data_IF_837320990504
#
_entry.id   IF_837320990504
#
_cell.length_a   1.000
_cell.length_b   1.000
_cell.length_c   1.000
_cell.angle_alpha   90.00
_cell.angle_beta   90.00
_cell.angle_gamma   90.00
#
_symmetry.space_group_name_H-M   'P 1'
#
loop_
_entity.id
_entity.type
_entity.pdbx_description
1 polymer ?
#
# COMPACT_ATOMS: atom_id res chain seq x y z
N UNK A 1 52.52 26.46 -10.20
CA UNK A 1 52.63 25.15 -8.05
C UNK A 1 51.05 25.93 -7.88
N UNK A 2 50.05 25.57 -7.92
CA UNK A 2 49.70 23.87 -7.75
C UNK A 2 48.60 23.96 -7.09
N UNK A 3 47.26 23.90 -7.27
CA UNK A 3 46.04 24.29 -6.53
C UNK A 3 45.58 22.62 -6.12
N UNK A 4 45.26 22.97 -4.88
CA UNK A 4 44.58 21.75 -3.80
C UNK A 4 44.02 21.90 -2.52
N UNK A 5 42.90 21.69 -2.17
CA UNK A 5 41.89 21.34 -2.61
C UNK A 5 40.60 21.03 -1.76
N UNK A 6 39.52 22.01 -1.73
CA UNK A 6 38.31 21.70 -1.39
C UNK A 6 38.02 20.22 -1.33
N UNK A 7 37.55 19.68 -0.36
CA UNK A 7 36.81 18.33 -0.54
C UNK A 7 36.03 18.12 0.89
N UNK A 8 34.81 18.74 0.73
CA UNK A 8 33.29 17.69 0.63
C UNK A 8 32.93 16.56 1.71
N UNK A 9 32.38 17.51 2.79
CA UNK A 9 31.01 17.24 3.14
C UNK A 9 29.84 16.21 2.67
N UNK A 10 29.71 15.59 2.37
CA UNK A 10 28.85 14.29 1.84
C UNK A 10 29.00 12.91 1.73
N UNK A 11 28.00 12.59 2.83
CA UNK A 11 28.20 10.87 2.71
C UNK A 11 27.49 10.04 4.18
N UNK A 12 25.93 10.39 4.56
CA UNK A 12 25.37 9.84 5.56
C UNK A 12 24.32 9.69 5.67
N UNK A 13 23.32 10.02 4.38
CA UNK A 13 21.72 10.22 4.35
C UNK A 13 21.13 8.95 3.36
N UNK A 14 22.50 8.91 2.32
CA UNK A 14 21.88 7.50 1.61
C UNK A 14 21.88 5.94 2.34
N UNK A 15 22.58 5.77 3.54
CA UNK A 15 23.09 4.27 4.16
C UNK A 15 21.63 3.79 5.13
N UNK A 16 21.01 4.65 5.46
CA UNK A 16 19.79 4.82 6.73
C UNK A 16 18.71 4.16 5.83
N UNK A 17 18.45 4.83 4.81
CA UNK A 17 17.47 4.09 3.43
C UNK A 17 17.35 3.27 3.06
N UNK A 18 18.62 2.69 2.76
CA UNK A 18 18.97 1.72 2.40
C UNK A 18 18.55 0.37 2.64
N UNK A 19 19.04 0.47 4.46
CA UNK A 19 18.98 -0.81 5.70
C UNK A 19 17.73 -0.74 5.93
N UNK A 20 16.82 0.12 5.66
CA UNK A 20 14.99 -0.34 6.12
C UNK A 20 14.46 -0.57 4.71
N UNK A 21 15.18 -0.15 3.50
CA UNK A 21 14.48 -0.77 2.44
C UNK A 21 14.50 -2.33 2.38
N UNK A 22 15.86 -2.53 2.79
CA UNK A 22 16.28 -3.96 2.57
C UNK A 22 15.61 -4.90 3.87
N UNK A 23 15.46 -4.32 4.99
CA UNK A 23 14.70 -5.13 6.11
C UNK A 23 13.09 -5.02 5.63
N UNK A 24 12.59 -4.66 4.55
CA UNK A 24 11.45 -4.58 3.91
C UNK A 24 10.82 -5.75 3.16
N UNK A 25 12.39 -5.44 2.18
CA UNK A 25 12.81 -6.39 1.03
C UNK A 25 12.87 -7.86 1.64
N UNK A 26 13.30 -8.26 2.85
CA UNK A 26 13.45 -9.77 3.29
C UNK A 26 11.77 -9.69 4.15
N UNK A 27 11.16 -8.53 4.07
CA UNK A 27 9.80 -9.33 4.90
C UNK A 27 8.60 -9.41 3.46
N UNK A 28 8.81 -8.65 2.82
CA UNK A 28 7.81 -8.98 1.38
C UNK A 28 8.39 -10.38 0.98
N UNK A 29 9.35 -10.65 0.76
CA UNK A 29 10.04 -12.03 0.15
C UNK A 29 11.20 -12.26 1.02
N UNK A 30 11.37 -13.68 1.55
CA UNK A 30 13.08 -13.33 1.69
C UNK A 30 13.68 -13.84 0.44
N UNK A 31 13.22 -13.77 -0.58
CA UNK A 31 13.76 -13.82 -1.59
C UNK A 31 14.03 -12.49 -2.19
N UNK A 32 15.11 -12.06 -2.25
CA UNK A 32 15.89 -10.98 -3.13
C UNK A 32 15.76 -11.43 -4.70
N UNK A 33 14.83 -11.01 -5.32
CA UNK A 33 14.46 -11.58 -7.16
C UNK A 33 16.17 -11.57 -7.91
N UNK A 34 16.73 -10.41 -7.20
CA UNK A 34 17.92 -10.29 -7.73
C UNK A 34 19.54 -11.05 -7.71
N UNK A 35 19.45 -11.20 -6.20
CA UNK A 35 20.04 -11.91 -5.43
C UNK A 35 20.21 -13.26 -6.01
N UNK A 36 19.00 -13.70 -6.03
CA UNK A 36 18.24 -14.93 -6.09
C UNK A 36 18.49 -15.67 -8.04
N UNK A 37 18.34 -14.70 -9.02
CA UNK A 37 19.15 -14.64 -10.02
C UNK A 37 20.19 -14.98 -9.79
N UNK A 38 21.23 -13.84 -9.04
CA UNK A 38 22.77 -13.87 -9.37
C UNK A 38 23.63 -14.95 -8.95
N UNK A 39 22.27 -15.56 -7.66
CA UNK A 39 22.93 -17.02 -7.24
C UNK A 39 22.83 -17.88 -8.50
N UNK A 40 21.90 -17.92 -9.08
CA UNK A 40 21.45 -18.68 -9.82
C UNK A 40 22.03 -18.89 -10.61
N UNK A 41 22.44 -17.99 -11.40
CA UNK A 41 23.36 -17.43 -12.56
C UNK A 41 24.91 -17.76 -12.20
N UNK A 42 25.01 -17.73 -11.12
CA UNK A 42 26.81 -17.84 -10.49
C UNK A 42 26.84 -19.12 -9.99
N UNK A 43 25.81 -19.94 -9.81
CA UNK A 43 25.69 -21.81 -9.29
C UNK A 43 25.26 -22.11 -10.85
N UNK A 44 25.82 -21.56 -12.41
CA UNK A 44 25.52 -22.13 -13.32
C UNK A 44 26.43 -22.95 -13.83
N UNK A 45 26.44 -24.17 -13.96
CA UNK A 45 27.81 -24.99 -15.04
C UNK A 45 27.59 -24.19 -16.39
N UNK A 46 28.52 -24.34 -16.80
CA UNK A 46 28.69 -23.82 -18.23
C UNK A 46 28.17 -24.53 -19.46
N UNK A 47 27.57 -23.35 -20.16
CA UNK A 47 26.69 -23.57 -21.61
C UNK A 47 25.25 -24.30 -21.22
N UNK A 48 25.62 -24.83 -19.77
CA UNK A 48 23.57 -25.23 -18.97
C UNK A 48 23.08 -23.81 -19.33
N UNK A 49 21.41 -24.41 -19.70
CA UNK A 49 20.07 -23.48 -19.50
C UNK A 49 19.88 -22.48 -21.14
N UNK A 50 21.12 -22.54 -21.81
CA UNK A 50 21.10 -21.94 -23.31
C UNK A 50 20.05 -22.29 -23.96
N UNK A 51 20.15 -23.67 -24.06
CA UNK A 51 19.18 -24.56 -25.00
C UNK A 51 17.86 -23.40 -25.44
N UNK A 52 17.31 -23.09 -24.80
CA UNK A 52 16.10 -22.59 -24.90
C UNK A 52 15.96 -21.43 -25.92
N UNK A 53 17.39 -20.26 -25.46
CA UNK A 53 17.84 -19.45 -25.83
C UNK A 53 17.93 -19.27 -27.50
N UNK A 54 18.42 -20.74 -28.10
CA UNK A 54 18.53 -20.82 -29.03
C UNK A 54 17.62 -21.20 -30.27
N UNK A 55 16.43 -21.77 -29.70
CA UNK A 55 15.22 -21.85 -30.14
C UNK A 55 14.82 -21.16 -31.24
N UNK A 56 14.36 -21.68 -32.14
CA UNK A 56 13.45 -20.57 -33.22
C UNK A 56 12.77 -19.56 -32.49
N UNK A 57 11.57 -20.61 -31.71
CA UNK A 57 10.84 -20.22 -30.54
C UNK A 57 11.26 -18.97 -29.54
N UNK A 58 11.72 -19.35 -29.35
CA UNK A 58 12.32 -18.05 -28.55
C UNK A 58 12.81 -16.92 -29.39
N UNK A 59 13.54 -16.54 -30.63
CA UNK A 59 13.80 -15.74 -31.32
C UNK A 59 12.87 -15.14 -31.87
N UNK A 60 11.60 -15.82 -32.27
CA UNK A 60 10.50 -15.38 -32.89
C UNK A 60 9.49 -14.22 -31.66
N UNK A 61 9.44 -15.05 -30.55
CA UNK A 61 8.99 -14.31 -28.84
C UNK A 61 9.70 -12.92 -28.82
N UNK A 62 11.12 -13.37 -28.93
CA UNK A 62 12.05 -12.51 -28.70
C UNK A 62 12.20 -10.82 -29.58
N UNK A 63 11.99 -10.94 -30.88
CA UNK A 63 11.59 -10.27 -31.43
C UNK A 63 10.07 -9.47 -32.05
N UNK A 64 9.51 -10.37 -31.04
CA UNK A 64 8.12 -9.64 -31.13
C UNK A 64 7.08 -10.22 -32.20
N UNK A 65 7.44 -11.51 -32.98
CA UNK A 65 7.18 -12.04 -34.01
C UNK A 65 5.50 -12.61 -33.14
N UNK A 66 5.91 -13.57 -31.96
CA UNK A 66 5.09 -14.21 -31.15
C UNK A 66 4.94 -12.99 -29.66
N UNK A 67 3.48 -13.36 -29.38
CA UNK A 67 3.23 -12.63 -28.35
C UNK A 67 3.49 -13.50 -27.42
N UNK A 68 3.70 -14.78 -26.86
CA UNK A 68 3.96 -15.48 -25.91
C UNK A 68 4.74 -16.64 -26.10
N UNK A 69 5.53 -16.73 -25.18
CA UNK A 69 6.47 -18.06 -25.26
C UNK A 69 6.14 -18.69 -24.23
N UNK A 70 5.36 -20.15 -24.39
CA UNK A 70 5.52 -21.08 -23.26
C UNK A 70 6.60 -22.32 -23.02
N UNK A 71 7.70 -22.30 -22.15
CA UNK A 71 8.41 -23.39 -21.82
C UNK A 71 8.16 -24.03 -20.88
N UNK A 72 7.68 -25.40 -21.08
CA UNK A 72 7.62 -26.46 -20.49
C UNK A 72 8.57 -27.47 -20.10
N UNK A 73 8.66 -28.08 -18.64
CA UNK A 73 10.19 -28.78 -18.29
C UNK A 73 9.40 -29.57 -16.83
N UNK A 74 10.33 -30.87 -16.97
CA UNK A 74 10.31 -31.67 -15.98
C UNK A 74 10.47 -31.08 -14.49
N UNK A 75 10.09 -31.36 -13.37
CA UNK A 75 10.93 -31.13 -12.16
C UNK A 75 12.35 -31.35 -12.00
N UNK A 76 12.93 -30.25 -11.85
CA UNK A 76 14.29 -30.37 -11.69
C UNK A 76 14.60 -30.04 -13.81
N UNK A 77 14.56 -30.31 -13.91
CA UNK A 77 14.86 -29.51 -15.74
C UNK A 77 15.58 -28.56 -15.94
N UNK A 78 15.24 -27.44 -14.99
CA UNK A 78 16.30 -26.21 -15.10
C UNK A 78 15.78 -25.07 -15.17
N UNK A 79 14.25 -24.73 -15.20
CA UNK A 79 13.10 -24.05 -15.21
C UNK A 79 13.79 -22.24 -14.87
N UNK A 80 13.94 -22.72 -13.55
CA UNK A 80 14.29 -21.44 -12.65
C UNK A 80 15.47 -20.95 -13.79
N UNK A 81 16.80 -21.94 -13.81
CA UNK A 81 18.13 -21.29 -14.80
C UNK A 81 17.75 -21.21 -15.75
N UNK A 82 16.86 -21.64 -16.94
CA UNK A 82 16.01 -21.11 -18.32
C UNK A 82 15.50 -19.40 -17.78
N UNK A 83 14.60 -19.50 -16.61
CA UNK A 83 13.83 -18.31 -16.78
C UNK A 83 14.83 -16.97 -16.33
N UNK A 84 16.08 -17.46 -15.66
CA UNK A 84 17.16 -16.28 -15.13
C UNK A 84 18.30 -16.51 -16.75
N UNK A 85 18.47 -17.25 -17.41
CA UNK A 85 19.08 -16.73 -18.91
C UNK A 85 18.59 -16.49 -19.89
N UNK A 86 17.28 -16.40 -19.85
CA UNK A 86 16.24 -15.40 -21.00
C UNK A 86 16.07 -14.23 -19.99
N UNK A 87 16.04 -13.53 -18.60
CA UNK A 87 16.00 -12.48 -18.04
C UNK A 87 17.59 -11.78 -18.39
N UNK A 88 18.78 -12.66 -18.52
CA UNK A 88 20.09 -12.33 -18.93
C UNK A 88 20.02 -12.06 -20.63
N UNK A 89 19.74 -13.26 -21.19
CA UNK A 89 20.01 -12.82 -22.69
C UNK A 89 19.20 -11.27 -22.59
N UNK A 90 18.33 -11.09 -22.15
CA UNK A 90 17.17 -9.83 -22.74
C UNK A 90 17.70 -8.49 -22.11
N UNK A 91 18.04 -8.75 -21.25
CA UNK A 91 19.09 -7.47 -20.39
C UNK A 91 20.37 -7.26 -21.31
N UNK A 92 20.68 -8.43 -21.67
CA UNK A 92 22.13 -8.41 -23.01
C UNK A 92 21.90 -7.90 -24.25
N UNK A 93 20.72 -8.21 -25.01
CA UNK A 93 20.30 -7.88 -26.00
C UNK A 93 19.74 -6.51 -26.13
N UNK A 94 19.03 -6.26 -25.05
CA UNK A 94 18.16 -4.95 -24.47
C UNK A 94 19.34 -4.47 -23.73
N UNK A 95 20.38 -4.02 -24.29
CA UNK A 95 21.61 -3.15 -23.23
C UNK A 95 21.28 -1.78 -23.55
N UNK A 96 20.85 -1.09 -22.80
CA UNK A 96 20.71 0.53 -23.14
C UNK A 96 18.93 0.63 -22.86
N UNK A 97 17.94 -0.71 -23.05
CA UNK A 97 16.67 0.02 -23.64
C UNK A 97 15.66 0.31 -22.71
N UNK A 98 14.57 0.93 -22.98
CA UNK A 98 13.68 1.24 -22.38
C UNK A 98 12.45 0.37 -20.89
N UNK A 99 13.09 -1.14 -20.81
CA UNK A 99 12.65 -2.12 -20.06
C UNK A 99 12.77 -1.53 -18.54
N UNK A 100 14.44 -1.08 -18.30
CA UNK A 100 14.89 -0.04 -17.33
C UNK A 100 13.64 0.75 -16.60
N UNK A 101 13.39 1.41 -17.77
CA UNK A 101 12.53 2.92 -17.41
C UNK A 101 10.99 2.53 -17.18
N UNK A 102 10.69 1.64 -17.84
CA UNK A 102 9.11 1.10 -17.32
C UNK A 102 9.06 0.78 -15.87
N UNK A 103 10.30 -0.53 -15.46
CA UNK A 103 10.53 -0.69 -14.04
C UNK A 103 10.48 0.01 -13.48
N UNK A 104 10.99 1.28 -13.99
CA UNK A 104 11.29 2.42 -12.76
C UNK A 104 9.99 3.32 -12.41
N UNK A 105 9.59 3.40 -13.78
CA UNK A 105 8.40 4.25 -13.80
C UNK A 105 6.93 3.94 -12.81
N UNK A 106 6.64 2.63 -13.51
CA UNK A 106 6.13 1.33 -12.62
C UNK A 106 6.33 1.22 -10.91
N UNK A 107 7.66 1.56 -10.48
CA UNK A 107 7.56 1.41 -9.27
C UNK A 107 6.96 0.08 -8.66
N UNK A 108 6.88 -1.01 -9.20
CA UNK A 108 6.52 -2.25 -8.78
C UNK A 108 5.17 -2.51 -8.98
N UNK A 109 4.60 -1.70 -9.62
CA UNK A 109 2.77 -1.99 -9.80
C UNK A 109 2.93 -2.28 -11.34
N UNK A 110 2.32 -3.67 -11.38
CA UNK A 110 1.67 -4.47 -12.86
C UNK A 110 0.98 -3.47 -13.14
N UNK A 111 0.10 -2.72 -12.98
CA UNK A 111 -1.20 -1.88 -13.71
C UNK A 111 -0.09 -0.83 -14.39
N UNK A 112 0.43 -0.05 -13.79
CA UNK A 112 1.26 0.99 -14.52
C UNK A 112 2.30 0.35 -15.25
N UNK A 113 3.16 -0.70 -15.04
CA UNK A 113 4.53 -0.97 -16.16
C UNK A 113 2.94 -1.65 -17.07
N UNK A 114 1.98 -2.24 -17.17
CA UNK A 114 0.93 -2.32 -18.91
C UNK A 114 0.79 -1.50 -19.54
N UNK A 115 0.17 -0.60 -18.37
CA UNK A 115 -0.07 1.33 -19.31
C UNK A 115 0.75 1.72 -19.66
N UNK A 116 1.92 1.69 -19.25
CA UNK A 116 3.28 2.10 -19.84
C UNK A 116 3.54 1.75 -20.68
N UNK A 117 3.75 0.16 -20.61
CA UNK A 117 4.02 -0.27 -22.02
C UNK A 117 2.69 -0.18 -23.56
N UNK A 118 1.77 -0.35 -23.16
CA UNK A 118 0.75 -0.38 -23.81
C UNK A 118 1.00 1.11 -24.62
N UNK A 119 1.00 2.35 -23.92
CA UNK A 119 1.08 3.26 -24.52
C UNK A 119 2.57 3.55 -25.17
N UNK A 120 3.66 2.92 -24.53
CA UNK A 120 4.65 2.83 -25.41
C UNK A 120 4.71 2.23 -26.44
N UNK A 121 3.74 1.14 -26.50
CA UNK A 121 3.78 0.56 -28.00
C UNK A 121 2.85 1.26 -28.93
N UNK A 122 2.25 2.18 -28.88
CA UNK A 122 1.56 2.49 -29.72
C UNK A 122 2.22 4.42 -30.13
N UNK A 123 3.31 4.79 -29.11
CA UNK A 123 3.66 5.69 -29.70
C UNK A 123 4.62 5.87 -31.21
N UNK A 124 4.22 7.11 -31.78
CA UNK A 124 4.58 6.79 -33.50
C UNK A 124 6.14 6.72 -33.54
N UNK A 125 6.54 7.42 -32.66
CA UNK A 125 8.28 8.03 -32.85
C UNK A 125 8.73 8.21 -31.19
N UNK A 126 10.17 8.38 -31.63
CA UNK A 126 11.14 8.16 -30.22
C UNK A 126 10.56 9.60 -29.02
N UNK A 127 10.48 10.84 -29.83
CA UNK A 127 9.93 11.94 -29.24
C UNK A 127 8.96 11.72 -28.19
N UNK A 128 7.63 11.23 -28.88
CA UNK A 128 6.43 11.00 -28.31
C UNK A 128 6.53 9.51 -27.24
N UNK A 129 7.48 8.88 -27.28
CA UNK A 129 7.86 7.81 -26.31
C UNK A 129 8.54 8.52 -25.11
N UNK A 130 9.05 9.32 -25.32
CA UNK A 130 10.02 9.71 -24.42
C UNK A 130 8.99 10.62 -23.64
N UNK A 131 7.95 11.73 -24.36
CA UNK A 131 7.52 12.13 -23.81
C UNK A 131 5.89 11.80 -22.46
N UNK A 132 5.69 10.14 -23.03
CA UNK A 132 4.43 9.53 -22.26
C UNK A 132 5.55 8.99 -20.94
N UNK A 133 7.13 8.38 -21.32
CA UNK A 133 7.58 8.53 -19.30
C UNK A 133 8.39 9.33 -19.08
N UNK A 134 8.02 10.71 -19.26
CA UNK A 134 8.48 11.70 -18.61
C UNK A 134 7.30 12.54 -18.24
N UNK A 135 6.15 12.32 -19.04
CA UNK A 135 4.99 12.73 -18.26
C UNK A 135 3.96 11.76 -17.27
N UNK A 136 4.45 10.26 -17.59
CA UNK A 136 4.01 9.33 -16.63
C UNK A 136 4.30 9.49 -15.51
N UNK A 137 3.57 9.71 -13.97
CA UNK A 137 3.64 9.64 -12.66
C UNK A 137 4.71 8.22 -12.57
N UNK A 138 5.39 8.70 -11.83
CA UNK A 138 6.37 7.48 -11.21
C UNK A 138 5.56 6.49 -10.12
N UNK A 139 4.93 5.83 -10.80
CA UNK A 139 4.01 5.10 -9.55
C UNK A 139 2.66 6.05 -9.65
N UNK A 140 1.39 5.69 -8.63
CA UNK A 140 0.67 6.49 -8.20
C UNK A 140 0.82 7.50 -6.56
N UNK A 141 1.92 7.00 -5.90
CA UNK A 141 2.30 7.63 -4.79
C UNK A 141 2.41 9.24 -5.32
N UNK A 142 2.53 9.85 -6.52
CA UNK A 142 2.76 11.49 -7.00
C UNK A 142 1.08 11.70 -6.89
N UNK A 143 0.46 10.90 -7.47
CA UNK A 143 -1.44 11.08 -7.37
C UNK A 143 -2.15 11.00 -6.54
N UNK A 144 -1.35 9.85 -5.33
CA UNK A 144 -2.12 10.39 -3.85
C UNK A 144 -1.96 11.33 -3.42
N UNK A 145 -0.57 11.86 -2.92
CA UNK A 145 0.17 12.74 -2.86
C UNK A 145 -0.91 14.02 -3.25
N UNK A 146 -0.81 13.96 -4.42
CA UNK A 146 -1.71 15.71 -4.60
C UNK A 146 -3.49 15.64 -4.24
N UNK A 147 -3.59 14.39 -4.05
CA UNK A 147 -5.36 13.99 -3.59
C UNK A 147 -5.49 14.36 -2.22
N UNK A 148 -4.43 14.01 -0.90
CA UNK A 148 -4.34 14.12 0.30
C UNK A 148 -4.03 15.13 0.42
N UNK A 149 -2.83 15.86 -0.35
CA UNK A 149 -2.36 17.16 -0.20
C UNK A 149 -3.88 18.15 -0.35
N UNK A 150 -4.75 18.43 -1.54
CA UNK A 150 -6.09 18.71 -1.77
C UNK A 150 -6.69 18.55 -0.91
N UNK A 151 -6.89 17.38 -0.17
CA UNK A 151 -8.05 17.38 1.19
C UNK A 151 -7.61 17.69 2.31
N UNK A 152 -6.02 18.39 2.81
CA UNK A 152 -5.76 18.80 3.56
C UNK A 152 -5.32 20.25 3.50
N UNK A 153 -5.90 20.76 2.14
CA UNK A 153 -5.45 22.20 2.11
C UNK A 153 -6.87 22.47 1.91
N UNK A 154 -8.07 22.00 1.62
CA UNK A 154 -9.70 22.06 1.92
C UNK A 154 -9.94 23.08 2.26
N UNK A 155 -10.97 24.00 2.32
CA UNK A 155 -11.39 25.06 2.94
C UNK A 155 -12.75 24.45 4.29
N UNK A 156 -12.91 23.43 4.34
CA UNK A 156 -14.12 23.21 5.05
C UNK A 156 -13.51 21.90 5.62
N UNK A 157 -13.23 22.24 7.36
CA UNK A 157 -12.41 21.45 8.34
C UNK A 157 -13.24 20.58 9.03
N UNK A 158 -14.68 20.37 8.57
CA UNK A 158 -15.30 19.15 9.13
C UNK A 158 -15.68 18.04 7.57
N UNK A 159 -15.52 18.66 6.59
CA UNK A 159 -14.59 17.60 5.45
C UNK A 159 -13.56 16.78 5.00
N UNK A 160 -12.62 17.92 6.43
CA UNK A 160 -11.06 17.68 5.98
C UNK A 160 -11.13 16.83 7.16
N UNK A 161 -11.43 17.17 8.14
CA UNK A 161 -11.79 15.50 9.44
C UNK A 161 -12.11 14.57 9.50
N UNK A 162 -13.23 14.58 8.78
CA UNK A 162 -14.03 13.39 8.35
C UNK A 162 -13.22 12.55 7.16
N UNK A 163 -12.57 13.32 6.29
CA UNK A 163 -11.39 12.18 5.29
C UNK A 163 -10.35 11.94 5.92
N UNK A 164 -9.85 12.74 6.97
CA UNK A 164 -8.37 12.25 7.74
C UNK A 164 -8.95 11.09 8.83
N UNK A 165 -10.30 11.04 9.58
CA UNK A 165 -10.10 10.24 10.24
C UNK A 165 -10.81 8.71 9.59
N UNK A 166 -11.39 9.15 8.46
CA UNK A 166 -11.66 8.03 7.73
C UNK A 166 -10.72 7.22 7.25
N UNK A 167 -9.91 7.79 6.74
CA UNK A 167 -8.49 7.33 6.51
C UNK A 167 -7.50 6.91 7.42
N UNK A 168 -7.36 7.26 8.61
CA UNK A 168 -6.98 6.45 9.72
C UNK A 168 -7.63 5.09 10.23
N UNK A 169 -8.92 5.31 10.56
CA UNK A 169 -9.45 4.20 10.43
C UNK A 169 -9.33 3.14 9.81
N UNK A 170 -9.55 3.00 8.56
CA UNK A 170 -8.90 2.20 7.60
C UNK A 170 -7.93 2.35 7.11
N UNK A 171 -7.29 2.55 7.67
CA UNK A 171 -5.41 2.30 6.90
C UNK A 171 -4.89 1.81 8.14
N UNK A 172 -4.93 1.86 9.40
CA UNK A 172 -4.67 1.19 10.64
C UNK A 172 -5.41 0.03 11.68
N UNK A 173 -6.64 -0.01 11.44
CA UNK A 173 -7.25 -1.22 12.19
C UNK A 173 -6.24 -2.46 11.36
N UNK A 174 -6.19 -3.49 12.31
CA UNK A 174 -6.19 -5.05 11.61
C UNK A 174 -7.37 -5.55 10.95
N UNK A 175 -8.08 -5.50 11.11
CA UNK A 175 -9.22 -5.89 10.48
C UNK A 175 -10.45 -5.02 9.46
N UNK A 176 -10.85 -5.42 8.32
CA UNK A 176 -11.70 -4.47 7.46
C UNK A 176 -12.92 -4.32 8.11
N UNK A 177 -12.88 -3.00 8.61
CA UNK A 177 -14.05 -2.27 9.46
C UNK A 177 -15.60 -2.55 8.37
N UNK A 178 -16.60 -2.82 8.60
CA UNK A 178 -17.88 -2.41 8.25
C UNK A 178 -18.52 -0.79 8.15
N UNK A 179 -19.01 -0.18 7.33
CA UNK A 179 -19.75 1.27 7.18
C UNK A 179 -20.21 1.02 8.57
N UNK A 180 -20.88 0.99 9.18
CA UNK A 180 -21.73 0.95 10.96
C UNK A 180 -20.52 1.18 11.52
N UNK A 181 -19.38 0.39 11.60
CA UNK A 181 -18.29 0.66 12.51
C UNK A 181 -17.95 1.88 12.45
N UNK A 182 -17.09 1.92 11.53
CA UNK A 182 -16.35 3.21 10.56
C UNK A 182 -16.94 4.64 10.91
N UNK A 183 -18.49 4.49 10.43
CA UNK A 183 -19.27 5.66 11.23
C UNK A 183 -19.43 6.11 12.59
N UNK A 184 -19.19 5.06 14.06
CA UNK A 184 -19.29 5.33 14.83
C UNK A 184 -17.79 5.62 15.35
N UNK A 185 -16.70 5.17 14.58
CA UNK A 185 -15.94 5.40 14.72
C UNK A 185 -14.97 6.96 14.74
N UNK A 186 -15.77 7.23 13.33
CA UNK A 186 -15.60 8.66 13.11
C UNK A 186 -16.58 9.70 13.88
N UNK A 187 -17.25 9.19 14.22
CA UNK A 187 -18.41 9.95 14.75
C UNK A 187 -18.21 10.67 16.16
N UNK A 188 -16.96 9.37 17.21
CA UNK A 188 -16.20 9.64 18.39
C UNK A 188 -15.45 10.70 18.30
N UNK A 189 -14.53 10.25 17.22
CA UNK A 189 -13.75 11.53 16.80
C UNK A 189 -14.14 13.09 16.55
N UNK A 190 -14.83 13.24 15.62
CA UNK A 190 -15.50 14.27 15.69
C UNK A 190 -16.29 14.97 16.88
N UNK A 191 -16.76 14.02 17.61
CA UNK A 191 -17.55 14.63 18.60
C UNK A 191 -17.43 13.90 19.94
N UNK A 192 -16.43 14.01 20.65
CA UNK A 192 -16.20 12.94 21.36
C UNK A 192 -17.12 13.04 22.83
N UNK A 193 -17.36 13.90 23.49
CA UNK A 193 -18.77 13.94 24.41
C UNK A 193 -20.07 13.41 23.47
N UNK A 194 -20.37 13.91 22.36
CA UNK A 194 -21.68 13.16 21.86
C UNK A 194 -21.74 12.35 20.44
N UNK A 195 -21.22 11.12 19.96
CA UNK A 195 -21.02 10.34 18.54
C UNK A 195 -22.15 10.38 18.27
N UNK A 196 -23.28 10.15 18.76
CA UNK A 196 -24.87 10.15 18.27
C UNK A 196 -24.96 11.28 17.67
N UNK A 197 -24.98 12.41 17.83
CA UNK A 197 -25.60 13.62 17.61
C UNK A 197 -24.66 13.47 16.00
N UNK A 198 -24.19 13.34 15.67
CA UNK A 198 -22.98 13.31 13.73
C UNK A 198 -24.12 12.25 13.22
N UNK A 199 -24.31 11.16 14.02
CA UNK A 199 -24.94 10.23 13.24
C UNK A 199 -26.30 10.33 12.82
N UNK A 200 -26.89 11.28 13.70
CA UNK A 200 -28.16 11.40 13.66
C UNK A 200 -28.66 12.69 12.26
N UNK A 201 -27.46 13.14 12.54
CA UNK A 201 -27.56 14.46 11.52
C UNK A 201 -27.05 14.30 9.78
N UNK A 202 -27.20 13.10 9.26
CA UNK A 202 -26.80 12.32 8.17
C UNK A 202 -25.85 13.31 7.60
N UNK A 203 -24.43 13.36 8.15
CA UNK A 203 -23.30 13.97 7.84
C UNK A 203 -22.41 12.71 7.82
N UNK A 204 -22.63 12.22 7.84
CA UNK A 204 -21.80 10.59 7.89
C UNK A 204 -22.59 9.52 7.07
N UNK A 205 -22.69 10.00 5.85
CA UNK A 205 -23.49 9.02 4.97
C UNK A 205 -22.24 8.17 4.26
N UNK A 206 -22.66 6.80 3.90
CA UNK A 206 -22.01 6.23 3.22
C UNK A 206 -21.05 7.41 1.35
N UNK A 207 -22.01 8.21 1.08
CA UNK A 207 -21.70 8.85 0.19
C UNK A 207 -21.13 10.00 0.58
N UNK A 208 -21.04 10.68 1.51
CA UNK A 208 -20.23 11.64 1.92
C UNK A 208 -18.67 11.40 2.34
N UNK A 209 -18.58 9.73 3.29
CA UNK A 209 -17.47 9.25 3.18
C UNK A 209 -16.92 9.21 1.61
N UNK A 210 -17.44 8.24 1.49
CA UNK A 210 -16.15 8.22 -0.38
C UNK A 210 -16.30 9.55 -0.92
N UNK A 211 -16.83 10.57 -0.67
CA UNK A 211 -16.68 12.40 -1.31
C UNK A 211 -15.52 12.78 -0.58
N UNK A 212 -15.46 12.93 0.55
CA UNK A 212 -14.76 13.16 1.37
C UNK A 212 -13.18 12.69 1.33
N UNK A 213 -13.20 11.28 0.96
CA UNK A 213 -12.21 10.63 1.15
C UNK A 213 -11.33 10.72 -0.45
N UNK A 214 -12.29 11.92 -1.42
CA UNK A 214 -12.03 11.61 -3.01
C UNK A 214 -11.48 10.11 -3.63
N UNK A 215 -12.32 9.42 -3.09
CA UNK A 215 -12.35 8.28 -3.99
C UNK A 215 -10.87 7.48 -3.71
N UNK A 216 -10.38 7.67 -2.58
CA UNK A 216 -9.23 6.85 -2.00
C UNK A 216 -10.01 5.48 -1.43
N UNK A 217 -11.01 5.34 -1.32
CA UNK A 217 -11.88 4.32 -0.37
C UNK A 217 -13.12 3.62 -1.09
N UNK A 218 -13.86 2.73 -1.36
CA UNK A 218 -14.92 2.38 -1.60
C UNK A 218 -15.53 1.54 -0.53
N UNK A 219 -16.92 1.09 -0.80
CA UNK A 219 -17.87 0.59 0.44
C UNK A 219 -18.32 -0.44 -0.45
N UNK A 220 -17.97 -2.40 -0.09
CA UNK A 220 -19.08 -3.08 -1.22
C UNK A 220 -20.65 -3.12 -0.86
N UNK A 221 -21.02 -3.32 -1.43
CA UNK A 221 -22.64 -3.06 -1.28
C UNK A 221 -23.17 -4.01 -0.64
N UNK A 222 -22.76 -4.89 -0.95
CA UNK A 222 -23.14 -6.39 -0.27
C UNK A 222 -23.29 -7.12 1.12
N UNK A 223 -21.84 -6.00 1.65
CA UNK A 223 -20.95 -6.90 2.67
C UNK A 223 -21.06 -5.34 3.71
N UNK A 224 -21.12 -3.74 3.45
CA UNK A 224 -21.06 -2.81 3.78
C UNK A 224 -19.25 -2.82 4.06
N UNK A 225 -18.38 -3.55 4.12
CA UNK A 225 -17.17 -3.08 4.13
C UNK A 225 -16.37 -1.86 3.50
N UNK A 226 -15.45 -1.50 4.23
CA UNK A 226 -14.94 -0.25 3.83
C UNK A 226 -13.44 -0.29 3.36
N UNK A 227 -13.24 -0.14 2.59
CA UNK A 227 -11.78 -0.60 1.47
C UNK A 227 -11.09 0.48 1.14
N UNK A 228 -9.82 0.54 1.20
CA UNK A 228 -8.86 1.98 0.34
C UNK A 228 -9.29 1.11 -0.74
N UNK A 229 -9.17 1.39 -2.35
CA UNK A 229 -9.71 1.30 -3.44
C UNK A 229 -8.71 0.57 -4.22
N UNK A 230 -7.05 0.76 -3.42
CA UNK A 230 -6.28 0.13 -3.88
C UNK A 230 -5.28 -0.18 -2.94
N UNK A 231 -3.91 -1.81 -2.48
CA UNK A 231 -3.36 -1.85 -1.50
C UNK A 231 -2.07 -0.90 -1.28
N UNK A 232 -2.06 -0.25 -2.47
CA UNK A 232 -0.58 1.08 -2.87
C UNK A 232 -0.68 2.26 -2.05
N UNK A 233 -2.75 2.43 -2.00
CA UNK A 233 -2.43 3.23 -1.08
C UNK A 233 -2.75 3.40 0.32
N UNK A 234 -2.85 2.18 0.94
CA UNK A 234 -2.42 1.97 2.47
C UNK A 234 -0.75 2.36 2.80
N UNK A 235 -0.08 1.64 1.61
CA UNK A 235 1.50 1.52 1.44
C UNK A 235 1.81 3.18 1.73
N UNK A 236 1.24 4.10 0.90
CA UNK A 236 1.36 5.54 0.59
C UNK A 236 0.77 6.07 2.35
N UNK A 237 -0.15 5.62 2.90
CA UNK A 237 -0.64 6.23 4.29
C UNK A 237 0.22 6.60 5.40
N UNK A 238 0.68 4.98 5.13
CA UNK A 238 1.74 4.23 6.20
C UNK A 238 2.44 4.95 6.19
N UNK A 239 3.38 5.57 4.94
CA UNK A 239 4.19 6.31 4.77
C UNK A 239 4.07 7.85 5.39
N UNK A 240 3.28 8.58 4.85
CA UNK A 240 2.94 9.47 5.41
C UNK A 240 2.40 9.79 7.14
N UNK A 241 1.98 8.63 7.09
CA UNK A 241 1.51 8.66 8.96
C UNK A 241 2.05 9.96 9.94
N UNK A 242 3.37 10.21 9.76
CA UNK A 242 4.17 11.18 10.68
C UNK A 242 3.18 12.68 9.95
N UNK A 243 3.08 12.79 8.58
CA UNK A 243 3.57 14.12 8.53
C UNK A 243 1.42 14.67 8.57
N UNK A 244 0.58 13.12 8.02
CA UNK A 244 -0.89 13.30 8.45
C UNK A 244 -1.32 13.18 10.11
N UNK A 245 -0.84 12.27 10.98
CA UNK A 245 -0.99 12.22 11.73
C UNK A 245 -0.17 12.22 13.18
N UNK A 246 -0.22 13.23 14.38
CA UNK A 246 0.55 13.24 15.35
C UNK A 246 1.06 12.16 16.78
N UNK A 247 -0.42 11.39 16.65
CA UNK A 247 -0.18 9.84 16.57
C UNK A 247 -1.22 9.06 16.78
N UNK A 248 -1.52 8.23 15.65
CA UNK A 248 -2.45 7.60 15.24
C UNK A 248 -2.61 5.71 16.19
N UNK A 249 -1.95 5.82 17.41
CA UNK A 249 -2.59 4.62 18.02
C UNK A 249 -3.13 5.00 19.34
N UNK A 250 -2.25 6.46 19.42
CA UNK A 250 -2.90 7.33 20.83
C UNK A 250 -4.38 8.11 20.68
N UNK A 251 -4.33 8.57 19.45
CA UNK A 251 -5.83 9.00 18.15
C UNK A 251 -7.04 8.00 18.80
N UNK A 252 -6.30 6.36 18.05
CA UNK A 252 -7.51 5.44 18.16
C UNK A 252 -7.74 5.00 19.36
N UNK A 253 -7.27 5.06 20.60
CA UNK A 253 -7.03 4.38 22.15
C UNK A 253 -8.11 5.12 22.77
N UNK A 254 -7.69 6.98 22.32
CA UNK A 254 -8.38 7.47 22.94
C UNK A 254 -10.08 7.99 22.54
N UNK A 255 -10.36 7.33 21.35
CA UNK A 255 -11.75 7.22 20.25
C UNK A 255 -11.91 5.95 21.25
N UNK A 256 -11.61 4.79 21.36
CA UNK A 256 -11.98 3.72 21.73
C UNK A 256 -12.69 4.48 23.43
N UNK A 257 -11.91 5.05 24.20
CA UNK A 257 -11.95 4.80 25.60
C UNK A 257 -13.47 5.76 25.66
N UNK A 258 -13.30 7.06 24.50
CA UNK A 258 -14.16 8.20 24.48
C UNK A 258 -15.56 7.77 24.53
N UNK A 259 -15.43 6.46 23.22
CA UNK A 259 -16.96 5.70 22.94
C UNK A 259 -17.39 4.74 23.97
N UNK A 260 -16.18 3.91 24.79
CA UNK A 260 -16.64 3.35 25.74
C UNK A 260 -17.51 4.15 27.09
N UNK A 261 -17.02 5.58 27.64
CA UNK A 261 -17.69 6.31 28.19
C UNK A 261 -18.93 6.71 28.09
N UNK A 262 -19.45 7.11 26.46
CA UNK A 262 -20.79 6.77 25.54
C UNK A 262 -21.70 5.72 26.06
N UNK A 263 -21.04 4.89 25.97
CA UNK A 263 -22.15 3.32 25.65
C UNK A 263 -22.48 2.97 26.75
N UNK A 264 -21.01 3.28 28.03
CA UNK A 264 -21.61 2.40 29.24
C UNK A 264 -22.62 2.49 29.78
N UNK A 265 -23.34 3.93 29.92
CA UNK A 265 -24.26 4.12 30.55
C UNK A 265 -25.29 3.65 30.26
N UNK A 266 -25.06 3.76 28.96
CA UNK A 266 -26.43 3.36 28.11
C UNK A 266 -26.62 1.62 27.72
N UNK A 267 -25.51 1.02 28.21
CA UNK A 267 -26.11 -0.31 28.38
C UNK A 267 -27.01 -0.82 29.74
N UNK A 268 -28.63 -1.37 29.73
CA UNK A 268 -28.48 -2.11 30.66
C UNK A 268 -28.29 -3.42 30.84
N UNK A 269 -28.01 -3.22 31.71
CA UNK A 269 -27.39 -4.61 32.58
C UNK A 269 -28.49 -5.53 33.55
N UNK A 270 -28.53 -6.90 32.53
CA UNK A 270 -29.47 -7.52 33.38
C UNK A 270 -28.82 -8.54 33.98
N UNK A 271 -29.08 -8.54 34.97
CA UNK A 271 -27.76 -9.76 35.45
C UNK A 271 -28.49 -10.91 36.12
N UNK A 272 -29.61 -11.10 34.88
CA UNK A 272 -30.29 -12.81 34.71
C UNK A 272 -29.89 -13.42 33.22
N UNK A 273 -28.80 -12.64 32.46
CA UNK A 273 -28.80 -12.67 31.07
C UNK A 273 -27.15 -13.41 31.03
N UNK A 274 -26.92 -14.40 30.00
CA UNK A 274 -25.36 -15.10 29.57
C UNK A 274 -24.26 -13.40 29.67
N UNK A 275 -23.16 -13.02 29.86
CA UNK A 275 -22.81 -12.18 29.30
C UNK A 275 -22.60 -12.48 27.92
N UNK A 276 -21.67 -13.32 27.54
CA UNK A 276 -21.84 -13.81 25.90
C UNK A 276 -23.34 -13.16 25.14
N UNK A 277 -24.10 -13.25 25.36
CA UNK A 277 -25.64 -12.61 24.87
C UNK A 277 -25.64 -11.28 25.32
N UNK A 278 -25.09 -10.75 26.50
CA UNK A 278 -25.22 -9.48 26.44
C UNK A 278 -24.28 -8.41 25.85
N UNK A 279 -22.84 -9.07 25.33
CA UNK A 279 -21.66 -8.89 24.58
C UNK A 279 -22.43 -8.20 22.78
N UNK A 280 -23.12 -9.75 22.40
CA UNK A 280 -23.91 -9.54 21.08
C UNK A 280 -24.85 -8.71 20.87
N UNK A 281 -25.65 -8.53 22.02
CA UNK A 281 -26.81 -7.80 21.90
C UNK A 281 -26.03 -6.07 21.32
N UNK A 282 -25.18 -5.92 22.71
CA UNK A 282 -24.14 -4.65 22.58
C UNK A 282 -23.55 -4.54 21.48
N UNK A 283 -22.90 -5.65 20.58
CA UNK A 283 -22.13 -5.41 19.15
C UNK A 283 -23.25 -5.50 18.32
N UNK A 284 -24.88 -5.72 18.43
CA UNK A 284 -25.60 -5.22 17.32
C UNK A 284 -25.94 -3.58 17.44
N UNK A 285 -25.75 -3.02 19.04
CA UNK A 285 -26.82 -2.04 19.05
C UNK A 285 -25.45 -0.71 18.94
N UNK A 286 -24.34 -1.25 19.21
CA UNK A 286 -23.35 -0.58 19.23
C UNK A 286 -22.15 -1.30 18.18
N UNK A 287 -22.39 -1.22 16.55
CA UNK A 287 -20.85 -1.47 16.16
C UNK A 287 -19.53 -1.20 16.18
N UNK A 288 -19.22 -0.41 17.07
CA UNK A 288 -17.91 0.14 16.87
C UNK A 288 -17.28 -0.57 17.83
N UNK A 289 -18.37 -1.06 18.86
CA UNK A 289 -17.94 -1.26 20.16
C UNK A 289 -17.10 -3.02 19.83
N UNK A 290 -17.59 -3.72 18.95
CA UNK A 290 -16.43 -5.03 17.94
C UNK A 290 -15.17 -4.48 17.49
N UNK A 291 -14.88 -3.39 17.44
CA UNK A 291 -13.95 -2.95 16.32
C UNK A 291 -13.15 -2.74 17.89
N UNK A 292 -13.11 -2.92 18.96
CA UNK A 292 -12.34 -2.79 19.90
C UNK A 292 -11.19 -3.82 19.92
N UNK A 293 -11.82 -4.85 19.93
CA UNK A 293 -11.11 -6.10 19.59
C UNK A 293 -9.90 -6.04 18.52
N UNK A 294 -10.52 -5.61 17.40
CA UNK A 294 -9.43 -5.30 16.30
C UNK A 294 -8.25 -4.75 16.74
N UNK A 295 -8.16 -3.55 17.44
CA UNK A 295 -7.17 -2.95 18.40
C UNK A 295 -6.38 -3.77 19.50
N UNK A 296 -7.19 -4.90 20.03
CA UNK A 296 -6.46 -5.61 21.40
C UNK A 296 -5.48 -6.33 21.15
N UNK A 297 -4.53 -6.77 20.23
CA UNK A 297 -3.00 -7.57 20.14
C UNK A 297 -1.88 -6.75 19.86
N UNK A 298 -1.71 -5.34 20.15
CA UNK A 298 -0.18 -5.20 20.29
C UNK A 298 0.42 -5.52 22.16
N UNK A 299 0.88 -6.33 22.62
CA UNK A 299 1.59 -6.29 23.74
C UNK A 299 3.40 -5.83 23.10
N UNK A 300 3.95 -5.54 22.06
CA UNK A 300 5.28 -5.57 21.72
C UNK A 300 5.65 -3.85 21.48
N UNK A 301 4.83 -2.79 21.76
CA UNK A 301 5.43 -1.56 21.79
C UNK A 301 5.28 -0.17 22.67
N UNK A 302 4.20 -1.36 23.93
CA UNK A 302 3.50 0.06 24.98
C UNK A 302 4.81 0.06 26.28
N UNK A 303 5.61 -0.68 25.68
CA UNK A 303 6.93 -0.62 26.84
C UNK A 303 8.03 -0.05 26.49
N UNK A 304 7.85 1.18 25.55
CA UNK A 304 8.91 2.11 25.15
C UNK A 304 8.70 3.50 25.87
N UNK A 305 7.34 3.99 25.53
CA UNK A 305 6.85 4.84 26.20
C UNK A 305 6.92 5.44 27.93
N UNK A 306 7.64 5.20 28.52
CA UNK A 306 7.52 5.40 30.11
C UNK A 306 8.73 6.18 30.23
N UNK A 307 9.13 6.98 29.84
CA UNK A 307 10.36 7.93 30.31
C UNK A 307 10.50 9.29 29.77
N UNK A 308 10.20 10.27 30.25
CA UNK A 308 9.98 11.59 30.36
C UNK A 308 8.18 12.76 30.28
#
# INVERSE_FOLDING_TARGET
MGSRNSTSSSNTVTDHSDYQNREIGEWLSPFDFMETQRVILHSRAPNTGLKPLLSEAYVRWRNGDDRTLLMSGLPGAGKSMTAASVVQDLNEYYEGCKVAVVVQKAGGMFVVARLLMDALLEAPNVKEALGIILTMPTGLQGTYGKTVQHMCEGTNPEIKDLALYSLLWITFSRRVLVFSELQEAVATLLKPDNPGQCITSDILTKQSLVDACAGLITIEDRTDKVRLIHYTVHEYLVKEQVNLWTNVQRTMAVTCVSYLRYILPRLQYNSEVYVEEEIRNANIQYPFFGARIACERHPLHAQSNAHF
#
